data_IF_901694297668
#
_entry.id   IF_901694297668
#
_cell.length_a   1.000
_cell.length_b   1.000
_cell.length_c   1.000
_cell.angle_alpha   90.00
_cell.angle_beta   90.00
_cell.angle_gamma   90.00
#
_symmetry.space_group_name_H-M   'P 1'
#
loop_
_entity.id
_entity.type
_entity.pdbx_description
1 polymer ?
#
# COMPACT_ATOMS: atom_id res chain seq x y z
N UNK A 1 0.91 8.53 -5.28
CA UNK A 1 1.38 8.30 -4.31
C UNK A 1 2.74 8.17 -3.65
N UNK A 2 3.32 7.95 -2.78
CA UNK A 2 4.74 8.22 -2.55
C UNK A 2 5.96 8.17 -2.52
N UNK A 3 5.76 6.66 -3.11
CA UNK A 3 6.83 5.95 -3.06
C UNK A 3 7.22 5.33 -4.83
N UNK A 4 8.08 5.31 -5.36
CA UNK A 4 7.97 4.18 -6.75
C UNK A 4 7.52 2.42 -6.05
N UNK A 5 8.43 2.60 -4.86
CA UNK A 5 8.18 1.20 -4.32
C UNK A 5 6.53 0.70 -4.00
N UNK A 6 5.45 1.90 -3.79
CA UNK A 6 4.46 1.76 -3.23
C UNK A 6 3.42 1.65 -5.12
N UNK A 7 4.17 1.90 -5.96
CA UNK A 7 3.29 1.52 -7.50
C UNK A 7 3.71 0.47 -7.74
N UNK A 8 5.20 -0.13 -7.77
CA UNK A 8 4.86 -1.54 -7.95
C UNK A 8 4.23 -2.47 -7.14
N UNK A 9 4.11 -2.59 -6.44
CA UNK A 9 3.56 -3.11 -5.27
C UNK A 9 1.75 -3.34 -5.44
N UNK A 10 1.27 -1.38 -5.71
CA UNK A 10 -0.19 -1.39 -6.47
C UNK A 10 0.09 -2.25 -7.93
N UNK A 11 0.50 -1.99 -8.14
CA UNK A 11 0.62 -3.13 -9.82
C UNK A 11 0.74 -4.82 -9.44
N UNK A 12 1.17 -4.95 -8.62
CA UNK A 12 0.80 -6.72 -8.00
C UNK A 12 -0.21 -6.79 -7.54
N UNK A 13 -0.81 -5.96 -6.43
CA UNK A 13 -1.79 -6.04 -6.13
C UNK A 13 -3.39 -5.91 -6.93
N UNK A 14 -3.05 -4.77 -8.17
CA UNK A 14 -4.12 -4.57 -8.90
C UNK A 14 -3.84 -4.51 -10.31
N UNK A 15 -3.48 -5.60 -10.84
CA UNK A 15 -2.62 -5.82 -12.15
C UNK A 15 -3.49 -4.53 -13.05
N UNK A 16 -5.06 -4.98 -13.14
CA UNK A 16 -6.18 -4.29 -14.01
C UNK A 16 -6.01 -2.76 -14.08
N UNK A 17 -5.45 -2.17 -12.89
CA UNK A 17 -4.67 -0.93 -13.26
C UNK A 17 -3.75 -0.58 -14.30
N UNK A 18 -2.69 -1.06 -14.39
CA UNK A 18 -2.05 -1.33 -16.15
C UNK A 18 -2.76 0.07 -17.30
N UNK A 19 -3.56 -0.68 -17.32
CA UNK A 19 -4.05 -0.38 -18.61
C UNK A 19 -5.02 0.66 -18.30
N UNK A 20 -5.62 0.89 -17.34
CA UNK A 20 -7.10 1.65 -16.82
C UNK A 20 -6.80 2.82 -16.31
N UNK A 21 -5.49 3.12 -16.01
CA UNK A 21 -5.40 4.56 -14.92
C UNK A 21 -3.64 5.09 -15.21
N UNK A 22 -3.90 6.11 -14.97
CA UNK A 22 -2.71 7.14 -15.09
C UNK A 22 -1.82 7.39 -13.89
N UNK A 23 -1.08 7.23 -13.52
CA UNK A 23 -0.34 6.85 -12.39
C UNK A 23 0.97 8.54 -11.98
N UNK A 24 0.06 9.02 -10.96
CA UNK A 24 1.78 10.58 -10.27
C UNK A 24 2.32 9.57 -9.19
N UNK A 25 3.48 9.21 -9.09
CA UNK A 25 4.90 8.82 -8.45
C UNK A 25 5.18 10.38 -7.93
N UNK A 26 4.73 10.60 -6.54
CA UNK A 26 5.60 11.70 -5.92
C UNK A 26 6.66 11.62 -5.61
N UNK A 27 7.46 10.90 -4.99
CA UNK A 27 8.87 10.25 -4.81
C UNK A 27 9.05 11.16 -3.42
N UNK A 28 8.33 12.19 -2.93
CA UNK A 28 8.38 13.21 -2.05
C UNK A 28 7.25 13.91 -1.71
N UNK A 29 6.60 13.90 -0.28
CA UNK A 29 5.11 14.63 -0.22
C UNK A 29 5.28 16.64 -0.43
N UNK A 30 6.77 16.69 -0.65
CA UNK A 30 7.27 17.94 -0.98
C UNK A 30 6.63 17.88 -2.72
N UNK A 31 6.77 17.57 -3.08
CA UNK A 31 5.74 17.81 -4.99
C UNK A 31 4.36 17.51 -4.91
N UNK A 32 3.74 17.22 -3.97
CA UNK A 32 2.38 17.87 -4.14
C UNK A 32 1.67 18.93 -4.33
N UNK A 33 2.35 20.20 -3.83
CA UNK A 33 1.61 21.30 -4.40
C UNK A 33 2.29 21.79 -5.79
N UNK A 34 3.18 21.40 -6.14
CA UNK A 34 3.09 21.29 -7.74
C UNK A 34 2.48 20.31 -8.29
N UNK A 35 1.91 19.33 -7.86
CA UNK A 35 1.50 18.53 -8.58
C UNK A 35 -0.16 18.84 -8.56
N UNK A 36 -0.71 19.76 -8.07
CA UNK A 36 -1.78 20.16 -7.55
C UNK A 36 -2.61 20.19 -8.97
N UNK A 37 -2.84 20.83 -9.74
CA UNK A 37 -2.71 21.13 -11.58
C UNK A 37 -2.28 20.02 -11.93
N UNK A 38 -1.99 19.46 -12.18
CA UNK A 38 -2.13 18.17 -12.72
C UNK A 38 -2.87 16.96 -12.32
N UNK A 39 -3.34 16.66 -11.17
CA UNK A 39 -4.29 15.71 -10.14
C UNK A 39 -5.44 17.04 -10.66
N UNK A 40 -6.02 17.84 -11.46
CA UNK A 40 -6.96 18.52 -11.32
C UNK A 40 -7.77 18.27 -12.66
N UNK A 41 -6.42 17.78 -13.83
CA UNK A 41 -6.93 17.27 -14.91
C UNK A 41 -7.56 15.76 -14.78
N UNK A 42 -7.94 15.30 -14.06
CA UNK A 42 -8.15 14.00 -13.94
C UNK A 42 -9.19 14.05 -13.28
N UNK A 43 -10.36 13.22 -13.43
CA UNK A 43 -11.97 13.57 -13.37
C UNK A 43 -11.70 12.49 -11.55
N UNK A 44 -10.89 11.48 -11.47
CA UNK A 44 -10.77 11.23 -10.05
C UNK A 44 -9.55 11.04 -9.65
N UNK A 45 -8.90 11.52 -8.41
CA UNK A 45 -8.00 10.92 -7.67
C UNK A 45 -7.86 9.95 -6.18
N UNK A 46 -7.19 9.25 -6.97
CA UNK A 46 -7.34 7.99 -5.61
C UNK A 46 -5.85 8.10 -4.75
N UNK A 47 -5.61 8.21 -3.85
CA UNK A 47 -4.13 8.77 -2.62
C UNK A 47 -4.35 7.46 -2.52
N UNK A 48 -3.13 6.93 -2.46
CA UNK A 48 -2.17 5.81 -1.77
C UNK A 48 -0.96 6.40 -1.34
N UNK A 49 -1.21 6.93 0.14
CA UNK A 49 -0.02 7.81 0.67
C UNK A 49 0.36 7.42 1.67
N UNK A 50 1.33 7.19 2.30
CA UNK A 50 1.94 6.41 4.10
C UNK A 50 0.59 6.65 4.37
N UNK A 51 0.56 5.80 6.09
CA UNK A 51 0.29 6.12 7.05
C UNK A 51 0.89 6.40 8.07
N UNK A 52 1.94 7.34 7.79
CA UNK A 52 2.52 8.19 8.65
C UNK A 52 1.59 9.87 9.18
N UNK A 53 2.37 10.77 9.90
CA UNK A 53 1.56 12.03 10.22
C UNK A 53 1.69 13.16 8.94
N UNK A 54 2.80 12.39 8.34
CA UNK A 54 2.70 13.42 7.10
C UNK A 54 2.03 13.18 5.93
N UNK A 55 1.82 11.39 5.53
CA UNK A 55 0.94 11.43 5.04
C UNK A 55 0.02 11.28 5.14
N UNK A 56 -0.78 11.50 6.35
CA UNK A 56 -2.08 11.44 6.70
C UNK A 56 -2.87 12.79 6.14
N UNK A 57 -1.97 14.01 7.29
CA UNK A 57 -2.16 15.61 6.77
C UNK A 57 -1.84 15.81 5.55
N UNK A 58 -1.50 15.41 4.56
CA UNK A 58 -1.37 15.39 3.36
C UNK A 58 -2.78 14.92 2.14
N UNK A 59 -3.16 13.35 2.62
CA UNK A 59 -4.71 13.11 2.44
C UNK A 59 -5.60 14.06 3.01
N UNK A 60 -5.30 14.08 4.61
CA UNK A 60 -6.54 15.05 4.86
C UNK A 60 -6.81 16.78 3.95
N UNK A 61 -5.62 17.20 3.74
CA UNK A 61 -5.69 18.45 3.00
C UNK A 61 -6.25 18.13 1.41
N UNK A 62 -5.80 17.02 1.19
CA UNK A 62 -6.28 16.74 -0.69
C UNK A 62 -7.54 16.52 -0.79
N UNK A 63 -7.99 15.76 0.54
CA UNK A 63 -9.63 15.18 0.50
C UNK A 63 -10.35 16.83 0.64
N UNK A 64 -9.76 17.84 1.43
CA UNK A 64 -10.55 19.12 1.64
C UNK A 64 -10.34 19.90 0.26
N UNK A 65 -9.68 19.51 -0.47
CA UNK A 65 -9.64 20.35 -1.75
C UNK A 65 -10.85 20.26 -2.85
N UNK A 66 -10.76 21.47 -4.05
CA UNK A 66 -11.91 20.96 -4.71
C UNK A 66 -11.62 20.09 -5.67
N UNK A 67 -10.49 19.04 -5.80
CA UNK A 67 -10.57 18.00 -6.26
C UNK A 67 -10.99 16.83 -5.84
N UNK A 68 -11.39 15.76 -6.77
CA UNK A 68 -12.13 14.56 -6.38
C UNK A 68 -11.46 13.33 -6.00
N UNK A 69 -10.86 13.65 -4.82
CA UNK A 69 -9.96 12.78 -4.08
C UNK A 69 -10.46 11.40 -3.35
N UNK A 70 -10.53 10.50 -3.27
CA UNK A 70 -10.39 9.74 -2.67
C UNK A 70 -9.39 8.88 -1.98
N UNK A 71 -9.16 8.45 -0.36
CA UNK A 71 -8.15 7.92 0.56
C UNK A 71 -8.72 6.58 0.25
N UNK A 72 -7.32 5.87 -0.38
CA UNK A 72 -7.34 4.24 -0.48
C UNK A 72 -6.63 3.64 0.48
N UNK A 73 -6.19 4.14 1.55
CA UNK A 73 -5.35 4.15 3.31
C UNK A 73 -6.18 2.64 3.64
N UNK A 74 -7.35 3.04 3.08
CA UNK A 74 -7.94 1.25 4.07
C UNK A 74 -7.45 0.18 3.20
N UNK A 75 -7.22 0.03 2.52
CA UNK A 75 -6.47 -1.11 1.79
C UNK A 75 -5.23 -1.26 2.54
N UNK A 76 -4.31 -1.20 3.20
CA UNK A 76 -3.10 -0.92 3.85
C UNK A 76 -3.51 -0.87 5.57
N UNK A 77 -4.69 -0.77 6.13
CA UNK A 77 -5.01 0.02 6.75
C UNK A 77 -3.95 -0.69 8.28
N UNK A 78 -3.14 -1.88 8.37
CA UNK A 78 -2.51 -1.82 9.67
C UNK A 78 -1.02 -2.13 8.77
N UNK A 79 -0.92 -1.60 7.88
CA UNK A 79 0.55 -1.65 7.13
C UNK A 79 0.78 -0.16 7.31
N UNK A 80 2.21 0.31 7.29
CA UNK A 80 2.68 1.68 6.85
C UNK A 80 2.34 2.04 5.28
N UNK A 81 2.36 1.55 4.41
CA UNK A 81 2.52 1.45 3.23
C UNK A 81 2.01 0.28 2.07
N UNK A 82 2.12 0.10 0.59
CA UNK A 82 1.33 -1.04 -0.34
C UNK A 82 2.42 -1.88 -0.48
N UNK A 83 3.77 -1.37 -0.22
CA UNK A 83 4.91 -2.53 0.00
C UNK A 83 4.79 -3.42 1.48
N UNK A 84 4.66 -2.67 2.22
CA UNK A 84 4.71 -3.63 3.62
C UNK A 84 3.23 -4.90 3.63
N UNK A 85 2.07 -4.19 3.12
CA UNK A 85 0.97 -5.29 2.96
C UNK A 85 1.12 -6.15 2.09
N UNK A 86 2.21 -6.17 0.83
CA UNK A 86 2.35 -6.84 -0.31
C UNK A 86 3.47 -7.90 0.46
N UNK A 87 4.43 -7.64 1.20
CA UNK A 87 5.46 -8.25 1.75
C UNK A 87 4.62 -9.05 2.99
N UNK A 88 3.76 -8.71 4.19
CA UNK A 88 3.13 -9.47 4.85
C UNK A 88 2.49 -10.35 3.88
N UNK A 89 1.59 -10.17 2.80
CA UNK A 89 1.23 -11.31 2.31
C UNK A 89 1.57 -12.45 1.42
N UNK A 90 2.95 -11.78 0.97
CA UNK A 90 4.12 -13.01 0.63
C UNK A 90 4.42 -13.70 1.57
N UNK A 91 4.70 -13.07 2.61
CA UNK A 91 5.19 -14.21 4.16
C UNK A 91 4.09 -14.97 4.54
N UNK A 92 3.12 -14.84 4.53
CA UNK A 92 1.90 -15.49 4.78
C UNK A 92 1.88 -16.41 3.99
N UNK A 93 2.03 -16.24 2.44
CA UNK A 93 1.91 -17.69 1.51
C UNK A 93 3.06 -18.37 1.48
N UNK A 94 4.18 -17.83 1.59
CA UNK A 94 5.19 -18.96 2.19
C UNK A 94 5.39 -19.32 3.73
N UNK A 95 4.79 -19.32 4.60
CA UNK A 95 4.42 -20.33 5.86
C UNK A 95 3.70 -21.08 5.35
N UNK A 96 2.65 -20.78 4.51
CA UNK A 96 1.47 -21.40 4.38
C UNK A 96 1.83 -23.21 3.71
N UNK A 97 3.01 -21.93 2.33
CA UNK A 97 3.59 -23.34 1.31
C UNK A 97 4.94 -24.16 2.49
N UNK A 98 4.89 -24.18 3.80
CA UNK A 98 5.90 -24.62 4.79
C UNK A 98 5.69 -25.65 5.30
N UNK A 99 4.59 -25.41 5.50
CA UNK A 99 3.71 -26.03 6.74
C UNK A 99 3.91 -26.23 8.53
N UNK A 100 3.90 -27.12 8.95
CA UNK A 100 4.10 -26.72 10.26
C UNK A 100 4.83 -28.31 10.30
N UNK A 101 6.00 -27.97 10.70
CA UNK A 101 7.23 -29.08 10.96
C UNK A 101 7.53 -29.78 11.92
N UNK A 102 6.01 -30.51 12.15
CA UNK A 102 5.96 -31.82 13.19
C UNK A 102 7.26 -32.47 13.34
N UNK A 103 7.76 -32.11 15.02
CA UNK A 103 8.96 -33.77 14.91
C UNK A 103 9.71 -33.22 16.06
N UNK A 104 9.42 -34.20 17.22
CA UNK A 104 8.60 -35.77 17.39
C UNK A 104 8.35 -35.91 19.22
N UNK A 105 7.34 -36.54 19.16
CA UNK A 105 7.78 -36.93 20.66
C UNK A 105 8.80 -37.68 20.98
N UNK A 106 9.14 -37.58 22.31
CA UNK A 106 10.40 -38.89 22.87
C UNK A 106 9.24 -38.92 23.74
N UNK A 107 8.62 -40.10 23.84
CA UNK A 107 8.46 -40.86 24.40
C UNK A 107 9.03 -41.29 25.98
N UNK A 108 8.04 -41.12 27.09
CA UNK A 108 8.45 -41.05 28.21
C UNK A 108 9.03 -43.40 28.75
N UNK A 109 10.36 -43.63 28.71
CA UNK A 109 10.44 -44.91 29.45
C UNK A 109 9.87 -44.93 30.78
N UNK A 110 8.34 -46.01 31.23
CA UNK A 110 8.38 -45.98 32.75
C UNK A 110 9.25 -46.75 32.99
N UNK A 111 9.13 -46.93 34.76
CA UNK A 111 9.74 -47.59 35.70
C UNK A 111 10.08 -49.23 35.29
#
# INVERSE_FOLDING_TARGET
MEGFTDFLSLLELRPHLKTNASFLVLNSLALVNRSLELLGRHRRVLLYLDQDAAGRKVTERLLQSNLNCRDHSSLYKYYKDLNELLVARQGKAKQLRLGPVHGKRATGKQL
#
